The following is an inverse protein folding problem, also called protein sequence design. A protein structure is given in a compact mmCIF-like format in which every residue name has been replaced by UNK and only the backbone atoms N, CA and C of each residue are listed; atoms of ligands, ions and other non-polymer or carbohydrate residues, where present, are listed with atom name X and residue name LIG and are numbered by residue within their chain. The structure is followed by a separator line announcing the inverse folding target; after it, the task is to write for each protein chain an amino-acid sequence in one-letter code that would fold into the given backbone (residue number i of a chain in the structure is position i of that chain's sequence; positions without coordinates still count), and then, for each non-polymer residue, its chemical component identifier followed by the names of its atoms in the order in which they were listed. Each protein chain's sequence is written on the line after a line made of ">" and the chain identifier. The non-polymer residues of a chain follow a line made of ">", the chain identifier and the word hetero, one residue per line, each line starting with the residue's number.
data_IF_396785062869
#
_entry.id   IF_396785062869
#
_cell.length_a   1.000
_cell.length_b   1.000
_cell.length_c   1.000
_cell.angle_alpha   90.00
_cell.angle_beta   90.00
_cell.angle_gamma   90.00
#
_symmetry.space_group_name_H-M   'P 1'
#
loop_
_entity.id
_entity.type
_entity.pdbx_description
1 polymer ?
#
# COMPACT_ATOMS: atom_id res chain seq x y z
N UNK A 1 1.07 11.76 -23.74
CA UNK A 1 2.15 11.99 -23.29
C UNK A 1 2.79 10.25 -22.33
N UNK A 2 4.34 10.67 -23.42
CA UNK A 2 4.82 9.44 -22.80
C UNK A 2 5.02 9.36 -21.50
N UNK A 3 5.35 8.14 -20.72
CA UNK A 3 5.28 8.63 -19.41
C UNK A 3 6.99 8.34 -19.16
N UNK A 4 8.17 9.25 -18.49
CA UNK A 4 9.41 9.23 -18.47
C UNK A 4 10.02 8.06 -17.43
N UNK A 5 11.21 7.83 -17.79
CA UNK A 5 11.69 6.69 -17.20
C UNK A 5 11.59 7.24 -15.74
N UNK A 6 12.14 8.55 -15.67
CA UNK A 6 11.73 9.13 -14.22
C UNK A 6 10.60 8.84 -13.17
N UNK A 7 9.33 8.95 -13.87
CA UNK A 7 7.92 9.06 -13.13
C UNK A 7 8.10 7.52 -12.82
N UNK A 8 8.38 6.65 -13.65
CA UNK A 8 8.03 5.19 -13.17
C UNK A 8 9.12 4.69 -11.97
N UNK A 9 10.41 5.14 -12.18
CA UNK A 9 11.08 5.24 -10.91
C UNK A 9 10.51 5.23 -9.33
N UNK A 10 10.03 6.88 -10.03
CA UNK A 10 9.41 7.28 -8.58
C UNK A 10 8.28 6.32 -7.89
N UNK A 11 7.71 6.32 -9.27
CA UNK A 11 6.41 5.18 -8.84
C UNK A 11 6.29 3.54 -7.97
N UNK A 12 7.96 3.34 -8.68
CA UNK A 12 8.49 2.08 -7.76
C UNK A 12 8.77 2.21 -6.57
N UNK A 13 9.30 3.90 -6.44
CA UNK A 13 9.61 4.17 -4.51
C UNK A 13 8.67 4.39 -3.85
N UNK A 14 7.40 4.84 -4.71
CA UNK A 14 6.43 5.18 -3.70
C UNK A 14 5.59 4.06 -3.73
N UNK A 15 5.15 2.92 -4.47
CA UNK A 15 4.74 1.79 -4.31
C UNK A 15 5.14 0.88 -3.39
N UNK A 16 7.08 0.90 -3.31
CA UNK A 16 7.71 -0.31 -3.02
C UNK A 16 8.09 -0.09 -1.55
N UNK A 17 8.43 1.50 -1.32
CA UNK A 17 9.22 1.69 -0.75
C UNK A 17 8.40 1.48 1.26
N UNK A 18 7.13 1.88 1.07
CA UNK A 18 6.65 1.80 2.16
C UNK A 18 6.29 -0.16 2.61
N UNK A 19 6.52 -1.06 1.54
CA UNK A 19 6.99 -2.93 2.02
C UNK A 19 8.20 -3.06 2.59
N UNK A 20 9.48 -2.06 1.88
CA UNK A 20 10.68 -1.86 2.18
C UNK A 20 10.72 -1.59 3.88
N UNK A 21 10.33 -0.42 4.33
CA UNK A 21 10.33 -0.33 5.21
C UNK A 21 10.21 -1.41 6.67
N UNK A 22 9.13 -2.03 6.95
CA UNK A 22 8.80 -2.98 7.62
C UNK A 22 9.54 -4.41 7.16
N UNK A 23 10.22 -4.58 5.67
CA UNK A 23 10.65 -5.61 5.84
C UNK A 23 12.35 -5.58 6.05
N UNK A 24 13.17 -3.94 6.13
CA UNK A 24 14.24 -3.55 6.69
C UNK A 24 13.88 -3.54 8.08
N UNK A 25 13.34 -2.96 9.30
CA UNK A 25 13.20 -3.19 10.31
C UNK A 25 12.38 -4.14 11.30
N UNK A 26 12.62 -5.43 10.30
CA UNK A 26 11.64 -6.44 10.71
C UNK A 26 10.70 -6.51 11.43
N UNK A 27 9.45 -5.68 11.30
CA UNK A 27 8.41 -5.72 11.78
C UNK A 27 7.26 -6.27 10.51
N UNK A 28 7.33 -7.59 11.22
CA UNK A 28 6.34 -8.66 11.08
C UNK A 28 5.19 -8.42 10.74
N UNK A 29 4.60 -7.95 11.78
CA UNK A 29 2.60 -7.60 12.20
C UNK A 29 2.57 -5.81 10.60
N UNK A 30 3.43 -5.03 10.62
CA UNK A 30 3.67 -4.34 9.78
C UNK A 30 3.57 -4.73 8.58
N UNK A 31 4.64 -5.38 8.19
CA UNK A 31 4.60 -6.12 6.73
C UNK A 31 3.33 -6.81 6.22
N UNK A 32 3.20 -7.78 7.35
CA UNK A 32 1.69 -8.24 7.15
C UNK A 32 0.20 -7.61 6.58
N UNK A 33 0.11 -6.53 7.60
CA UNK A 33 -0.45 -5.44 7.04
C UNK A 33 -0.46 -5.01 5.89
N UNK A 34 0.82 -4.17 5.10
CA UNK A 34 1.21 -3.79 4.25
C UNK A 34 0.53 -4.72 3.09
N UNK A 35 0.99 -6.22 2.99
CA UNK A 35 0.73 -7.10 1.98
C UNK A 35 -0.83 -7.06 2.11
N UNK A 36 -1.46 -7.41 3.07
CA UNK A 36 -3.02 -7.35 2.85
C UNK A 36 -3.76 -6.19 2.19
N UNK A 37 -2.95 -4.96 2.40
CA UNK A 37 -3.42 -3.53 1.72
C UNK A 37 -3.95 -4.12 0.76
N UNK A 38 -2.45 -4.05 0.03
CA UNK A 38 -1.97 -4.43 -1.57
C UNK A 38 -2.60 -5.56 -2.21
N UNK A 39 -3.21 -6.37 -1.22
CA UNK A 39 -4.18 -7.90 -1.98
C UNK A 39 -5.80 -6.64 -2.00
N UNK A 40 -6.07 -6.08 -0.65
CA UNK A 40 -7.44 -5.74 -1.08
C UNK A 40 -7.51 -4.46 -2.21
N UNK A 41 -6.65 -3.62 -2.03
CA UNK A 41 -6.26 -2.65 -3.04
C UNK A 41 -6.33 -3.24 -4.62
N UNK A 42 -5.68 -4.16 -4.93
CA UNK A 42 -5.57 -4.97 -6.40
C UNK A 42 -7.30 -5.85 -6.48
N UNK A 43 -7.94 -6.46 -5.19
CA UNK A 43 -8.97 -6.85 -5.43
C UNK A 43 -10.40 -5.74 -5.63
N UNK A 44 -9.88 -4.84 -5.18
CA UNK A 44 -10.76 -3.48 -5.66
C UNK A 44 -10.70 -2.80 -7.28
N UNK A 45 -9.40 -2.76 -7.52
CA UNK A 45 -8.54 -2.66 -8.92
C UNK A 45 -9.72 -3.61 -9.90
N UNK A 46 -9.91 -4.57 -9.40
CA UNK A 46 -10.65 -5.59 -10.28
C UNK A 46 -11.83 -5.83 -10.29
N UNK A 47 -12.77 -5.25 -8.81
CA UNK A 47 -14.19 -5.11 -9.03
C UNK A 47 -14.44 -3.70 -9.08
N UNK A 48 -13.54 -2.76 -9.74
CA UNK A 48 -13.51 -1.67 -10.45
C UNK A 48 -13.43 -1.79 -11.89
N UNK A 49 -12.44 -2.35 -12.16
CA UNK A 49 -12.59 -3.21 -13.99
C UNK A 49 -14.06 -3.79 -14.31
N UNK A 50 -14.43 -4.48 -13.67
CA UNK A 50 -15.74 -5.18 -13.88
C UNK A 50 -17.23 -4.44 -14.02
N UNK A 51 -16.87 -2.98 -13.44
CA UNK A 51 -18.13 -2.50 -12.94
C UNK A 51 -18.32 -0.78 -13.54
N UNK A 52 -16.96 -0.40 -13.72
CA UNK A 52 -16.54 0.90 -14.41
C UNK A 52 -16.40 0.80 -15.76
N UNK A 53 -16.98 2.54 -16.71
CA UNK A 53 -16.13 2.62 -17.72
C UNK A 53 -14.66 2.77 -17.44
N UNK A 54 -13.88 2.11 -18.41
CA UNK A 54 -12.10 1.77 -18.54
C UNK A 54 -11.84 3.20 -17.97
N UNK A 55 -12.01 4.55 -18.41
CA UNK A 55 -11.77 5.79 -18.12
C UNK A 55 -11.96 6.31 -16.77
N UNK A 56 -13.17 5.58 -16.06
CA UNK A 56 -13.12 6.08 -14.39
C UNK A 56 -12.34 5.34 -13.45
N UNK A 57 -12.04 3.68 -14.03
CA UNK A 57 -11.70 2.93 -13.40
C UNK A 57 -9.59 3.50 -13.57
N UNK A 58 -9.14 3.70 -14.83
CA UNK A 58 -7.99 4.27 -14.77
C UNK A 58 -7.19 5.63 -13.94
N UNK A 59 -8.21 6.28 -13.66
CA UNK A 59 -8.15 7.79 -13.16
C UNK A 59 -8.90 7.42 -12.07
N UNK A 60 -9.20 7.22 -11.49
CA UNK A 60 -9.84 6.85 -9.59
C UNK A 60 -9.13 5.83 -9.26
N UNK A 61 -8.85 5.18 -10.42
CA UNK A 61 -7.47 3.58 -9.38
C UNK A 61 -6.77 4.35 -8.90
N UNK A 62 -6.03 5.14 -10.35
CA UNK A 62 -4.24 5.46 -10.10
C UNK A 62 -4.07 6.26 -9.25
N UNK A 63 -5.48 7.16 -8.60
CA UNK A 63 -5.31 8.62 -8.13
C UNK A 63 -5.36 7.83 -6.44
N UNK A 64 -6.00 7.19 -6.09
CA UNK A 64 -6.34 6.68 -4.89
C UNK A 64 -5.28 5.36 -4.16
N UNK A 65 -4.05 5.46 -5.28
CA UNK A 65 -2.91 4.44 -4.42
C UNK A 65 -2.30 4.93 -3.59
N UNK A 66 -1.78 6.16 -3.77
CA UNK A 66 -0.86 7.06 -3.15
C UNK A 66 -1.50 7.16 -1.68
N UNK A 67 -2.95 7.57 -1.97
CA UNK A 67 -3.60 7.84 -0.11
C UNK A 67 -3.76 6.78 0.54
N UNK A 68 -3.97 5.98 -0.21
CA UNK A 68 -4.29 4.13 0.75
C UNK A 68 -3.07 3.86 1.26
N UNK A 69 -1.90 3.43 0.32
CA UNK A 69 -1.11 3.17 0.76
C UNK A 69 -0.38 4.14 2.01
N UNK A 70 -0.47 4.97 1.88
CA UNK A 70 -0.07 6.15 2.93
C UNK A 70 -1.27 5.55 4.05
N UNK A 71 -2.39 5.76 4.01
CA UNK A 71 -2.94 4.87 5.04
C UNK A 71 -3.01 4.03 5.60
N UNK A 72 -2.74 2.29 4.63
CA UNK A 72 -2.03 0.90 5.14
C UNK A 72 -0.84 1.37 5.65
N UNK A 73 -0.18 1.99 5.48
CA UNK A 73 0.95 1.69 6.36
C UNK A 73 0.79 2.42 8.13
N UNK A 74 0.21 3.95 8.06
CA UNK A 74 0.29 4.58 9.20
C UNK A 74 -0.44 3.37 10.27
N UNK A 75 -1.59 2.51 9.80
CA UNK A 75 -2.20 1.49 10.12
C UNK A 75 -1.27 0.14 10.32
N UNK A 76 -0.12 -0.54 9.64
CA UNK A 76 0.41 -1.16 10.18
C UNK A 76 1.21 -0.63 11.21
N UNK A 77 2.39 0.65 11.10
CA UNK A 77 2.75 1.06 11.82
C UNK A 77 2.37 1.16 13.24
N UNK A 78 1.01 1.24 13.40
CA UNK A 78 0.17 1.60 14.72
C UNK A 78 -0.24 0.10 15.76
N UNK A 79 -0.36 -1.06 14.70
CA UNK A 79 -0.85 -2.21 14.83
C UNK A 79 0.62 -2.45 15.38
N UNK A 80 1.63 -2.64 14.66
CA UNK A 80 3.04 -3.15 15.53
C UNK A 80 3.47 -2.68 16.24
N UNK A 81 3.49 -1.06 16.88
CA UNK A 81 3.38 -0.47 17.92
C UNK A 81 2.67 -1.17 19.22
N UNK A 82 1.08 -1.57 18.61
CA UNK A 82 0.54 -2.09 20.14
C UNK A 82 0.77 -3.37 20.11
N UNK A 83 1.47 -4.37 19.21
CA UNK A 83 1.79 -5.51 19.29
C UNK A 83 3.25 -5.89 20.60
N UNK A 84 4.10 -4.93 20.11
CA UNK A 84 5.00 -4.78 21.07
C UNK A 84 5.27 -4.15 22.02
N UNK A 85 4.17 -2.93 22.80
CA UNK A 85 3.56 -3.04 23.55
C UNK A 85 3.11 -4.19 25.19
N UNK A 86 1.96 -4.86 23.78
CA UNK A 86 1.48 -5.81 24.55
C UNK A 86 2.60 -6.81 24.73
N UNK A 87 3.50 -7.34 24.06
CA UNK A 87 4.76 -7.93 24.87
C UNK A 87 5.50 -7.73 25.12
N UNK A 88 5.89 -6.84 25.86
CA UNK A 88 6.88 -5.82 27.14
C UNK A 88 5.69 -5.71 28.17
N UNK A 89 4.73 -6.39 28.40
CA UNK A 89 3.39 -6.55 29.66
C UNK A 89 3.38 -7.70 30.09
N UNK A 90 3.91 -9.19 29.34
CA UNK A 90 3.93 -10.33 29.85
C UNK A 90 5.41 -10.70 30.34
#
# INVERSE_FOLDING_TARGET
>A
MSVSFSQIAILFIFIGGPILLPLLTKKWTWLITMIIGYVVYILWGFFLHSTSDVTEYGTGYGMFIVPYIIGISILGSFLQRNKSKNQKNI
#
